data_IF_446364976762
#
_entry.id   IF_446364976762
#
_cell.length_a   1.000
_cell.length_b   1.000
_cell.length_c   1.000
_cell.angle_alpha   90.00
_cell.angle_beta   90.00
_cell.angle_gamma   90.00
#
_symmetry.space_group_name_H-M   'P 1'
#
loop_
_entity.id
_entity.type
_entity.pdbx_description
1 polymer ?
#
# COMPACT_ATOMS: atom_id res chain seq x y z
N UNK A 1 23.84 -8.47 28.30
CA UNK A 1 23.11 -8.17 27.52
C UNK A 1 22.41 -6.69 27.00
N UNK A 2 23.20 -6.13 26.06
CA UNK A 2 23.20 -5.13 25.22
C UNK A 2 21.71 -4.74 25.70
N UNK A 3 21.51 -3.83 26.36
CA UNK A 3 20.15 -3.04 26.03
C UNK A 3 20.25 -2.74 25.18
N UNK A 4 19.28 -2.61 23.59
CA UNK A 4 18.74 -2.22 22.69
C UNK A 4 17.56 -1.34 23.05
N UNK A 5 18.13 -0.32 23.81
CA UNK A 5 17.34 1.14 23.69
C UNK A 5 17.25 1.69 22.32
N UNK A 6 16.17 1.30 21.41
CA UNK A 6 16.33 2.02 20.19
C UNK A 6 15.78 3.35 20.58
N UNK A 7 16.60 4.33 20.83
CA UNK A 7 16.47 5.73 20.95
C UNK A 7 15.66 6.19 19.67
N UNK A 8 14.56 6.46 19.54
CA UNK A 8 13.93 6.91 18.30
C UNK A 8 13.49 8.37 18.91
N UNK A 9 14.53 9.34 18.54
CA UNK A 9 14.61 10.67 18.51
C UNK A 9 13.73 11.06 18.27
N UNK A 10 13.05 10.91 16.95
CA UNK A 10 12.03 11.41 15.97
C UNK A 10 10.85 10.54 15.73
N UNK A 11 9.47 11.30 15.63
CA UNK A 11 8.29 10.53 15.51
C UNK A 11 7.04 11.70 15.26
N UNK A 12 6.01 11.25 14.85
CA UNK A 12 4.98 12.04 14.72
C UNK A 12 4.43 12.27 16.37
N UNK A 13 3.99 13.95 16.34
CA UNK A 13 4.05 13.96 17.61
C UNK A 13 2.67 14.17 18.02
N UNK A 14 1.37 14.47 16.41
CA UNK A 14 -0.02 14.04 16.79
C UNK A 14 -0.27 12.49 16.28
N UNK A 15 0.33 11.75 16.02
CA UNK A 15 -0.25 10.64 15.33
C UNK A 15 -0.52 9.72 16.30
N UNK A 16 -1.12 9.82 17.27
CA UNK A 16 -2.02 8.71 18.15
C UNK A 16 -3.57 9.94 18.11
N UNK A 17 -3.39 11.44 17.73
CA UNK A 17 -5.23 12.00 17.60
C UNK A 17 -5.43 11.62 15.97
N UNK A 18 -4.47 11.98 15.26
CA UNK A 18 -4.54 11.58 14.16
C UNK A 18 -4.57 10.64 13.36
N UNK A 19 -4.73 9.24 13.58
CA UNK A 19 -4.71 8.05 12.74
C UNK A 19 -5.74 7.43 13.11
N UNK A 20 -6.63 8.05 13.92
CA UNK A 20 -7.97 7.54 14.13
C UNK A 20 -8.94 7.99 12.55
N UNK A 21 -8.30 9.34 11.99
CA UNK A 21 -8.85 9.73 10.44
C UNK A 21 -7.63 8.78 9.30
N UNK A 22 -7.00 8.60 9.33
CA UNK A 22 -6.46 7.99 8.69
C UNK A 22 -7.12 6.67 8.00
N UNK A 23 -7.30 6.40 7.08
CA UNK A 23 -8.06 4.89 6.64
C UNK A 23 -7.25 4.09 6.41
N UNK A 24 -7.01 3.04 7.58
CA UNK A 24 -6.47 1.83 7.48
C UNK A 24 -6.39 0.78 6.01
N UNK A 25 -7.48 1.04 5.41
CA UNK A 25 -8.27 -0.35 4.81
C UNK A 25 -7.56 0.21 2.77
N UNK A 26 -7.08 1.30 3.02
CA UNK A 26 -6.72 2.51 1.68
C UNK A 26 -5.31 1.96 1.30
N UNK A 27 -4.97 0.82 0.18
CA UNK A 27 -3.86 0.89 -0.46
C UNK A 27 -3.06 2.02 -1.38
N UNK A 28 -1.80 1.72 -1.01
CA UNK A 28 -0.70 2.46 -1.45
C UNK A 28 0.17 2.06 -2.55
N UNK A 29 0.38 2.85 -3.26
CA UNK A 29 0.70 2.81 -4.76
C UNK A 29 2.15 3.71 -4.61
N UNK A 30 3.12 3.64 -4.57
CA UNK A 30 4.59 4.06 -4.79
C UNK A 30 4.72 4.55 -6.24
N UNK A 31 4.08 6.07 -7.00
CA UNK A 31 3.83 6.19 -7.97
C UNK A 31 4.72 5.71 -9.22
N UNK A 32 6.22 5.95 -8.56
CA UNK A 32 7.18 4.94 -9.93
C UNK A 32 6.68 3.48 -9.95
N UNK A 33 5.70 2.91 -9.08
CA UNK A 33 6.18 0.93 -9.51
C UNK A 33 4.36 1.21 -9.85
N UNK A 34 3.82 2.15 -9.92
CA UNK A 34 2.38 2.25 -10.57
C UNK A 34 2.72 2.71 -12.43
N UNK A 35 3.50 3.37 -12.52
CA UNK A 35 4.08 4.11 -13.68
C UNK A 35 4.71 2.73 -14.68
N UNK A 36 5.44 2.28 -14.14
CA UNK A 36 5.81 0.96 -14.40
C UNK A 36 5.53 -0.12 -15.05
N UNK A 37 5.06 -0.68 -13.91
CA UNK A 37 3.42 -1.12 -14.33
C UNK A 37 2.59 -1.06 -15.15
N UNK A 38 2.09 -0.16 -15.26
CA UNK A 38 0.92 0.60 -16.52
C UNK A 38 1.81 0.59 -17.84
N UNK A 39 2.92 0.82 -18.35
CA UNK A 39 4.08 0.30 -19.23
C UNK A 39 4.28 -0.98 -19.64
N UNK A 40 4.61 -2.33 -18.57
CA UNK A 40 4.37 -3.31 -18.35
C UNK A 40 3.12 -3.84 -19.00
N UNK A 41 1.97 -3.15 -18.49
CA UNK A 41 0.69 -3.59 -19.05
C UNK A 41 0.45 -3.27 -20.57
N UNK A 42 0.77 -2.08 -21.04
CA UNK A 42 0.63 -1.36 -22.45
C UNK A 42 1.26 -2.67 -23.22
N UNK A 43 2.29 -2.68 -22.93
CA UNK A 43 3.61 -3.64 -23.58
C UNK A 43 2.71 -5.37 -24.06
N UNK A 44 2.18 -6.15 -22.91
CA UNK A 44 1.47 -7.12 -22.83
C UNK A 44 0.41 -7.13 -23.28
N UNK A 45 -0.66 -5.98 -23.52
CA UNK A 45 -1.82 -5.93 -24.47
C UNK A 45 -1.10 -5.92 -25.90
N UNK A 46 -0.56 -5.25 -26.36
CA UNK A 46 -0.22 -4.81 -27.81
C UNK A 46 0.98 -5.88 -28.03
N UNK A 47 1.50 -7.19 -27.38
CA UNK A 47 2.47 -7.91 -28.15
C UNK A 47 1.96 -9.33 -27.75
N UNK A 48 1.09 -9.09 -26.36
CA UNK A 48 -0.21 -10.64 -26.20
C UNK A 48 1.67 -11.53 -26.24
N UNK A 49 3.02 -11.03 -25.78
CA UNK A 49 4.05 -11.94 -25.13
C UNK A 49 4.45 -11.15 -23.73
N UNK A 50 4.77 -12.20 -22.76
CA UNK A 50 5.70 -12.09 -21.64
C UNK A 50 4.50 -12.25 -20.55
N UNK A 51 4.80 -12.53 -19.06
CA UNK A 51 4.08 -12.18 -18.13
C UNK A 51 4.05 -10.57 -17.75
N UNK A 52 2.97 -9.91 -17.41
CA UNK A 52 2.37 -8.99 -16.55
C UNK A 52 2.96 -8.92 -14.87
N UNK A 53 3.63 -7.80 -14.70
CA UNK A 53 3.97 -8.52 -13.05
C UNK A 53 2.97 -7.68 -12.42
N UNK A 54 2.28 -8.38 -11.26
CA UNK A 54 1.67 -7.82 -10.06
C UNK A 54 2.05 -6.37 -10.06
N UNK A 55 0.66 -5.41 -9.61
CA UNK A 55 1.10 -4.04 -9.25
C UNK A 55 1.58 -4.22 -7.70
N UNK A 56 2.57 -3.87 -7.06
CA UNK A 56 2.88 -4.48 -6.08
C UNK A 56 1.94 -2.55 -5.18
N UNK A 57 1.47 -2.84 -4.53
CA UNK A 57 0.59 -1.76 -3.16
C UNK A 57 1.49 -2.48 -1.40
N UNK A 58 1.31 -1.44 -0.66
CA UNK A 58 1.93 -1.44 0.75
C UNK A 58 0.35 -0.77 1.16
N UNK A 59 0.58 -1.03 2.66
CA UNK A 59 -0.49 0.31 4.01
C UNK A 59 0.48 1.61 3.88
N UNK A 60 -0.28 1.87 4.27
CA UNK A 60 0.66 3.40 4.39
C UNK A 60 1.87 3.65 4.99
N UNK A 61 2.28 4.14 3.92
CA UNK A 61 4.10 4.20 4.02
C UNK A 61 4.72 5.47 5.45
N UNK A 62 4.00 5.13 6.48
CA UNK A 62 3.87 6.18 7.60
C UNK A 62 3.25 5.37 8.88
N UNK A 63 4.33 5.92 9.55
CA UNK A 63 4.04 4.86 11.27
C UNK A 63 4.30 6.44 11.99
N UNK A 64 3.70 6.32 13.71
CA UNK A 64 4.18 7.27 14.42
C UNK A 64 5.80 7.31 14.62
N UNK A 65 6.47 5.99 14.70
CA UNK A 65 7.84 5.95 14.51
C UNK A 65 8.69 6.15 12.95
N UNK A 66 8.15 6.02 12.20
CA UNK A 66 8.25 5.90 10.87
C UNK A 66 8.39 6.60 10.11
N UNK A 67 8.84 7.97 9.11
CA UNK A 67 8.30 8.83 8.80
C UNK A 67 7.84 8.90 7.56
N UNK A 68 7.05 9.24 6.65
CA UNK A 68 6.38 9.33 5.00
C UNK A 68 7.74 9.10 4.17
N UNK A 69 7.93 8.67 3.26
CA UNK A 69 9.15 8.90 2.34
C UNK A 69 9.79 9.90 1.75
N UNK A 70 10.75 10.39 1.87
CA UNK A 70 11.34 11.81 0.76
C UNK A 70 11.60 11.24 -0.64
N UNK A 71 11.76 10.56 -0.74
CA UNK A 71 12.19 9.78 -2.24
C UNK A 71 11.49 9.18 -3.46
N UNK A 72 10.34 9.94 -3.03
CA UNK A 72 9.09 9.89 -3.58
C UNK A 72 7.54 10.65 -3.96
N UNK A 73 6.76 10.24 -4.62
CA UNK A 73 5.16 10.22 -4.29
C UNK A 73 4.58 9.13 -4.36
N UNK A 74 3.50 9.04 -3.88
CA UNK A 74 2.40 7.53 -4.11
C UNK A 74 1.14 8.36 -4.52
N UNK A 75 0.61 7.22 -4.62
CA UNK A 75 -1.21 7.29 -5.41
C UNK A 75 -1.98 7.02 -4.49
N UNK A 76 -2.96 7.16 -3.20
CA UNK A 76 -3.96 6.49 -2.34
C UNK A 76 -5.13 6.58 -3.24
N UNK A 77 -5.57 4.86 -2.89
CA UNK A 77 -6.85 4.98 -3.30
C UNK A 77 -8.22 5.48 -2.71
N UNK A 78 -8.31 6.36 -1.60
CA UNK A 78 -8.92 7.03 -1.14
C UNK A 78 -8.76 8.35 -1.54
N UNK A 79 -7.82 8.89 -2.47
CA UNK A 79 -7.66 10.58 -2.88
C UNK A 79 -7.95 10.16 -4.73
N UNK A 80 -8.64 11.05 -4.83
CA UNK A 80 -9.23 11.50 -6.50
C UNK A 80 -9.92 10.55 -6.87
N UNK A 81 -9.82 9.94 -8.55
CA UNK A 81 -10.78 9.62 -9.02
C UNK A 81 -10.15 8.30 -9.86
N UNK A 82 -8.54 8.25 -9.64
CA UNK A 82 -7.85 7.33 -10.50
C UNK A 82 -8.21 5.93 -10.08
N UNK A 83 -8.40 5.52 -8.53
CA UNK A 83 -8.37 4.48 -8.46
C UNK A 83 -9.76 3.45 -9.12
N UNK A 84 -10.76 3.50 -9.55
CA UNK A 84 -11.77 3.42 -10.90
C UNK A 84 -11.14 3.55 -11.82
N UNK A 85 -10.18 3.98 -12.56
CA UNK A 85 -9.49 3.13 -13.78
C UNK A 85 -8.91 2.00 -13.72
N UNK A 86 -8.34 2.20 -12.44
CA UNK A 86 -7.20 0.81 -12.00
C UNK A 86 -8.71 -0.71 -11.79
N UNK A 87 -9.83 -0.61 -11.08
CA UNK A 87 -10.57 -1.37 -10.99
C UNK A 87 -10.72 -1.76 -12.31
N UNK A 88 -11.23 -0.94 -13.27
CA UNK A 88 -11.37 -1.33 -14.53
C UNK A 88 -10.59 -1.82 -15.58
N UNK A 89 -9.34 -2.23 -15.25
CA UNK A 89 -8.43 -2.21 -15.82
C UNK A 89 -8.34 -4.11 -15.30
N UNK A 90 -8.19 -4.25 -13.94
CA UNK A 90 -8.29 -5.07 -12.97
C UNK A 90 -9.81 -6.59 -14.01
N UNK A 91 -10.57 -5.82 -14.19
CA UNK A 91 -12.05 -6.49 -14.64
C UNK A 91 -11.43 -6.77 -16.04
N UNK A 92 -10.93 -5.44 -16.69
CA UNK A 92 -10.41 -6.18 -17.94
C UNK A 92 -9.53 -7.77 -18.12
N UNK A 93 -8.67 -7.46 -17.14
CA UNK A 93 -7.52 -8.36 -16.97
C UNK A 93 -8.22 -9.27 -16.38
N UNK A 94 -9.26 -9.67 -16.07
CA UNK A 94 -9.94 -11.11 -15.47
C UNK A 94 -10.85 -11.74 -16.74
N UNK A 95 -11.73 -10.39 -17.68
CA UNK A 95 -11.92 -11.26 -18.42
C UNK A 95 -11.23 -11.81 -19.55
N UNK A 96 -10.02 -11.37 -20.14
CA UNK A 96 -9.18 -11.57 -20.78
C UNK A 96 -8.34 -12.90 -20.28
N UNK A 97 -8.30 -12.93 -19.18
CA UNK A 97 -7.31 -13.97 -18.58
C UNK A 97 -7.95 -15.33 -18.47
N UNK A 98 -9.35 -15.07 -17.18
CA UNK A 98 -10.13 -15.88 -17.03
C UNK A 98 -10.85 -16.43 -18.39
N UNK A 99 -11.33 -16.97 -18.92
CA UNK A 99 -12.43 -17.66 -20.16
C UNK A 99 -13.64 -17.97 -19.92
N UNK A 100 -14.19 -16.60 -18.46
CA UNK A 100 -15.45 -16.01 -18.92
C UNK A 100 -15.96 -15.97 -20.22
N UNK A 101 -17.28 -16.55 -20.36
CA UNK A 101 -17.95 -16.10 -22.17
C UNK A 101 -18.01 -14.81 -21.83
N UNK A 102 -17.73 -14.07 -22.67
CA UNK A 102 -17.79 -12.72 -23.20
C UNK A 102 -19.21 -12.19 -23.03
N UNK A 103 -20.12 -12.96 -23.25
CA UNK A 103 -21.47 -12.76 -23.58
C UNK A 103 -21.95 -12.86 -22.11
N UNK A 104 -21.51 -12.46 -20.84
CA UNK A 104 -22.14 -12.08 -20.01
C UNK A 104 -21.61 -10.59 -19.51
N UNK A 105 -20.30 -10.21 -20.28
CA UNK A 105 -19.78 -8.70 -20.08
C UNK A 105 -20.24 -7.89 -21.09
N UNK A 106 -20.00 -6.03 -20.96
CA UNK A 106 -20.63 -5.10 -21.26
C UNK A 106 -19.83 -5.01 -22.72
N UNK A 107 -18.96 -6.17 -23.04
CA UNK A 107 -17.91 -5.53 -24.16
C UNK A 107 -18.46 -7.11 -25.42
N UNK A 108 -18.80 -6.77 -26.82
CA UNK A 108 -18.88 -7.09 -27.49
C UNK A 108 -17.80 -8.34 -27.96
N UNK A 109 -16.57 -7.86 -28.00
CA UNK A 109 -15.53 -8.70 -28.46
C UNK A 109 -14.52 -8.44 -27.64
N UNK A 110 -13.38 -9.51 -27.78
CA UNK A 110 -11.87 -9.42 -27.26
C UNK A 110 -11.47 -7.86 -27.12
N UNK A 111 -11.51 -7.81 -28.60
CA UNK A 111 -10.52 -6.69 -29.18
C UNK A 111 -10.99 -4.82 -28.22
N UNK A 112 -12.76 -4.88 -27.98
CA UNK A 112 -12.85 -4.10 -27.27
C UNK A 112 -12.62 -3.75 -25.77
N UNK A 113 -12.29 -5.37 -25.08
CA UNK A 113 -11.66 -5.13 -23.60
C UNK A 113 -10.14 -4.74 -23.91
N UNK A 114 -9.41 -5.31 -25.02
CA UNK A 114 -8.01 -4.55 -25.08
C UNK A 114 -8.45 -3.40 -25.06
N UNK A 115 -9.11 -2.80 -25.92
CA UNK A 115 -9.31 -1.09 -26.67
C UNK A 115 -9.39 -0.48 -25.34
N UNK A 116 -10.27 -0.56 -24.64
CA UNK A 116 -10.87 -0.55 -23.37
C UNK A 116 -9.68 -0.50 -22.36
N UNK A 117 -9.36 -1.46 -21.88
CA UNK A 117 -7.82 -1.65 -21.02
C UNK A 117 -6.47 -0.45 -21.58
N UNK A 118 -6.42 -0.11 -22.88
CA UNK A 118 -5.14 0.48 -23.67
C UNK A 118 -5.79 2.07 -23.11
N UNK A 119 -7.03 2.15 -23.27
CA UNK A 119 -7.92 3.96 -22.77
C UNK A 119 -7.43 4.15 -21.24
N UNK A 120 -7.43 2.71 -20.48
CA UNK A 120 -7.97 2.92 -19.02
C UNK A 120 -5.94 2.84 -18.79
N UNK A 121 -5.19 2.49 -19.33
CA UNK A 121 -4.08 2.81 -18.88
C UNK A 121 -3.36 4.27 -19.30
N UNK A 122 -3.33 4.53 -20.29
CA UNK A 122 -3.32 6.12 -20.77
C UNK A 122 -3.90 6.80 -20.14
N UNK A 123 -5.41 6.68 -19.60
CA UNK A 123 -5.75 7.81 -18.48
C UNK A 123 -4.96 8.16 -16.98
N UNK A 124 -4.60 6.60 -16.75
CA UNK A 124 -4.13 6.27 -15.50
C UNK A 124 -2.72 7.15 -15.80
N UNK A 125 -1.73 6.82 -16.88
CA UNK A 125 -0.77 7.25 -17.18
C UNK A 125 -0.72 8.88 -17.32
N UNK A 126 -1.76 9.59 -17.05
CA UNK A 126 -1.90 10.91 -17.14
C UNK A 126 -2.33 11.56 -15.66
N UNK A 127 -3.05 10.67 -15.07
CA UNK A 127 -3.18 11.04 -13.86
C UNK A 127 -2.32 10.74 -12.35
N UNK A 128 -0.38 9.85 -13.14
CA UNK A 128 0.10 10.09 -12.57
C UNK A 128 0.99 11.19 -12.52
N UNK A 129 0.87 12.35 -13.51
CA UNK A 129 1.42 13.27 -13.60
C UNK A 129 0.50 14.73 -13.19
N UNK A 130 -0.56 14.35 -12.39
CA UNK A 130 -1.61 15.19 -11.87
C UNK A 130 -1.25 15.37 -10.32
N UNK A 131 -1.06 16.66 -10.30
CA UNK A 131 -0.53 17.24 -8.51
C UNK A 131 -1.65 16.62 -7.68
N UNK A 132 -2.79 16.44 -7.83
CA UNK A 132 -3.93 16.10 -7.24
C UNK A 132 -4.26 14.88 -6.62
N UNK A 133 -3.77 13.81 -7.39
CA UNK A 133 -3.65 12.73 -7.08
C UNK A 133 -2.22 12.46 -6.75
N UNK A 134 -0.97 12.73 -6.52
CA UNK A 134 0.12 12.86 -5.97
C UNK A 134 0.22 12.99 -4.55
N UNK A 135 0.27 12.18 -3.65
CA UNK A 135 0.72 12.10 -2.12
C UNK A 135 2.30 12.50 -2.18
N UNK A 136 2.91 13.60 -1.39
CA UNK A 136 4.33 13.74 -1.40
C UNK A 136 4.06 13.87 0.50
N UNK A 137 5.69 13.53 0.88
CA UNK A 137 5.94 13.69 2.70
C UNK A 137 4.88 14.87 2.96
N UNK A 138 5.44 16.02 2.17
CA UNK A 138 4.60 17.27 2.22
C UNK A 138 3.03 17.51 2.56
N UNK A 139 2.47 16.81 1.06
CA UNK A 139 1.20 17.12 1.65
C UNK A 139 0.33 15.89 2.34
N UNK A 140 1.07 14.70 3.16
CA UNK A 140 0.87 13.93 3.56
C UNK A 140 0.47 14.51 5.01
N UNK A 141 1.70 14.96 5.41
CA UNK A 141 1.96 15.80 6.52
C UNK A 141 0.39 16.60 6.64
N UNK A 142 0.72 17.97 6.19
CA UNK A 142 -0.18 18.71 5.49
C UNK A 142 -1.76 18.21 5.53
N UNK A 143 -2.11 17.48 5.07
CA UNK A 143 -3.56 16.94 5.25
C UNK A 143 -3.95 16.29 6.20
N UNK A 144 -3.31 15.14 7.42
CA UNK A 144 -3.43 14.91 8.30
C UNK A 144 -2.89 15.67 9.34
N UNK A 145 -2.50 16.82 9.56
CA UNK A 145 -1.75 17.49 10.44
C UNK A 145 -0.72 17.54 11.37
N UNK A 146 -0.32 16.56 10.55
CA UNK A 146 1.28 15.78 11.45
C UNK A 146 2.31 16.78 11.64
N UNK A 147 2.97 16.47 13.04
CA UNK A 147 4.31 17.37 13.36
C UNK A 147 5.44 15.99 13.43
N UNK A 148 6.49 16.49 12.80
CA UNK A 148 7.33 15.46 12.74
C UNK A 148 8.64 16.10 13.72
N UNK A 149 8.82 15.68 14.72
CA UNK A 149 9.95 16.10 15.65
C UNK A 149 10.16 15.27 16.53
N UNK A 150 11.19 15.76 17.35
CA UNK A 150 11.96 15.46 18.76
C UNK A 150 10.97 15.17 19.43
N UNK A 151 11.26 13.59 20.10
CA UNK A 151 9.99 13.63 21.48
C UNK A 151 10.90 14.20 22.49
N UNK A 152 10.09 15.08 23.41
CA UNK A 152 10.86 15.42 24.58
C UNK A 152 11.58 14.07 25.35
N UNK A 153 12.67 13.92 25.63
CA UNK A 153 13.42 13.29 26.06
C UNK A 153 12.96 13.16 27.74
N UNK A 154 12.69 12.42 27.98
CA UNK A 154 11.62 12.34 29.44
C UNK A 154 12.52 11.87 30.37
N UNK A 155 12.78 13.37 31.28
CA UNK A 155 13.51 13.86 32.05
C UNK A 155 13.56 12.16 33.06
N UNK A 156 13.95 11.58 33.16
CA UNK A 156 13.41 10.03 33.98
C UNK A 156 14.33 10.19 35.44
N UNK A 157 14.80 11.45 35.97
CA UNK A 157 15.01 11.83 36.66
C UNK A 157 13.34 12.51 37.56
N UNK A 158 12.94 12.55 36.71
CA UNK A 158 11.43 13.63 36.86
C UNK A 158 9.87 12.59 37.01
N UNK A 159 10.49 11.25 36.32
CA UNK A 159 9.27 10.39 36.12
C UNK A 159 9.15 9.48 37.69
N UNK A 160 7.78 9.50 38.74
CA UNK A 160 7.94 9.24 39.52
C UNK A 160 8.00 7.04 39.41
N UNK A 161 8.62 6.56 40.11
CA UNK A 161 9.87 4.79 39.33
C UNK A 161 7.93 4.25 39.95
N UNK A 162 6.81 4.23 38.82
CA UNK A 162 5.95 3.40 38.84
C UNK A 162 6.66 1.93 38.41
N UNK A 163 6.67 1.15 39.41
CA UNK A 163 7.47 0.04 39.19
C UNK A 163 6.00 -0.87 38.86
N UNK A 164 5.84 -1.06 37.62
CA UNK A 164 5.00 -1.91 36.67
C UNK A 164 5.54 -3.24 37.66
N UNK A 165 4.91 -3.68 38.00
CA UNK A 165 4.77 -4.97 38.41
C UNK A 165 4.29 -5.74 37.26
N UNK A 166 5.21 -6.36 36.04
CA UNK A 166 4.81 -7.46 35.15
C UNK A 166 4.30 -8.42 36.52
N UNK A 167 3.17 -8.90 36.94
CA UNK A 167 2.90 -10.05 37.79
C UNK A 167 2.81 -11.25 36.61
N UNK A 168 3.70 -12.22 36.76
CA UNK A 168 3.80 -13.12 36.07
C UNK A 168 2.46 -13.89 36.05
N UNK A 169 1.94 -13.43 34.48
CA UNK A 169 0.98 -14.61 33.95
C UNK A 169 1.70 -14.99 32.42
N UNK A 170 2.70 -15.34 32.57
CA UNK A 170 3.45 -17.02 31.83
C UNK A 170 2.79 -18.10 32.60
N UNK A 171 1.16 -18.00 30.94
CA UNK A 171 0.68 -19.33 30.89
C UNK A 171 -0.76 -18.99 30.58
N UNK A 172 -1.14 -20.06 29.21
CA UNK A 172 -2.27 -19.49 28.32
C UNK A 172 -1.84 -18.46 27.80
N UNK A 173 -1.18 -18.05 26.44
CA UNK A 173 -2.17 -18.00 24.92
C UNK A 173 -0.79 -18.73 24.35
N UNK A 174 -0.31 -19.58 24.28
CA UNK A 174 1.07 -19.67 22.80
C UNK A 174 0.91 -21.31 22.73
N UNK A 175 -0.65 -21.76 22.33
CA UNK A 175 -0.81 -23.03 21.74
C UNK A 175 -1.60 -22.92 20.55
N UNK A 176 -1.62 -22.15 19.59
CA UNK A 176 -2.25 -22.46 18.06
C UNK A 176 -1.26 -22.29 16.94
N UNK A 177 0.31 -22.81 17.13
CA UNK A 177 1.00 -23.03 16.17
C UNK A 177 0.02 -24.44 15.24
N UNK A 178 -0.43 -23.54 14.11
CA UNK A 178 -0.76 -24.52 13.11
C UNK A 178 0.43 -24.64 12.31
N UNK A 179 1.16 -25.72 12.22
CA UNK A 179 1.55 -25.88 10.77
C UNK A 179 1.12 -26.25 9.48
N UNK A 180 1.87 -25.03 8.39
CA UNK A 180 1.67 -25.97 7.09
C UNK A 180 2.76 -25.60 6.93
N UNK A 181 3.45 -26.99 6.91
CA UNK A 181 5.24 -26.85 6.21
C UNK A 181 4.59 -28.03 4.87
N UNK A 182 4.95 -27.57 3.78
CA UNK A 182 5.35 -28.49 2.64
C UNK A 182 4.54 -29.51 1.90
N UNK A 183 3.04 -29.28 1.09
CA UNK A 183 3.78 -30.51 0.02
C UNK A 183 3.69 -29.24 -1.60
N UNK A 184 5.11 -29.42 -1.61
CA UNK A 184 5.29 -29.33 -3.67
C UNK A 184 6.08 -30.56 -3.88
N UNK A 185 6.05 -30.78 -4.94
CA UNK A 185 6.79 -31.92 -6.17
C UNK A 185 5.32 -32.97 -6.10
N UNK A 186 5.43 -33.90 -7.43
CA UNK A 186 5.38 -33.70 -8.74
C UNK A 186 4.44 -34.06 -9.47
N UNK A 187 4.40 -33.36 -10.58
CA UNK A 187 3.76 -34.57 -11.82
C UNK A 187 3.67 -35.94 -11.86
N UNK A 188 2.14 -35.88 -12.66
CA UNK A 188 2.23 -37.04 -13.87
C UNK A 188 0.62 -36.23 -14.35
#
# INVERSE_FOLDING_TARGET
MPKYYLEWKERYLDWNQQAAFMPECHMWYKTSNLIYYLHHLRHFIIKEEGSFLALHHEPIPATEFVRFPDDGSYMCEGIGDWNIHLDMILLCLNILLEVKPVEESCFQNLIDVELKMLEKVNVLLQCTTQEHNLMTRQKFEAMYKLTWGEYPALDYKSMPVVVVYFAERVDLVCRTVVRYKHRFLMWH
#
